data_IF_811759695924
#
_entry.id   IF_811759695924
#
_cell.length_a   1.000
_cell.length_b   1.000
_cell.length_c   1.000
_cell.angle_alpha   90.00
_cell.angle_beta   90.00
_cell.angle_gamma   90.00
#
_symmetry.space_group_name_H-M   'P 1'
#
loop_
_entity.id
_entity.type
_entity.pdbx_description
1 polymer ?
#
# COMPACT_ATOMS: atom_id res chain seq x y z
N UNK A 1 -29.99 12.58 -32.37
CA UNK A 1 -28.71 12.67 -32.77
C UNK A 1 -27.67 13.14 -31.49
N UNK A 2 -28.28 14.66 -31.78
CA UNK A 2 -28.37 15.80 -30.66
C UNK A 2 -28.37 15.11 -29.34
N UNK A 3 -29.13 14.57 -28.95
CA UNK A 3 -29.39 14.09 -27.86
C UNK A 3 -28.38 13.08 -27.49
N UNK A 4 -28.26 12.08 -28.19
CA UNK A 4 -26.81 11.27 -28.05
C UNK A 4 -25.46 11.23 -28.12
N UNK A 5 -25.30 12.78 -28.84
CA UNK A 5 -24.24 13.47 -28.20
C UNK A 5 -24.19 14.19 -27.03
N UNK A 6 -25.28 14.81 -26.93
CA UNK A 6 -24.89 15.56 -25.57
C UNK A 6 -24.47 14.50 -24.14
N UNK A 7 -25.70 12.71 -24.09
CA UNK A 7 -25.40 11.81 -23.49
C UNK A 7 -23.84 11.24 -23.56
N UNK A 8 -23.24 11.48 -24.87
CA UNK A 8 -22.01 10.78 -24.55
C UNK A 8 -21.19 11.99 -23.65
N UNK A 9 -21.23 13.31 -23.81
CA UNK A 9 -20.54 14.30 -23.60
C UNK A 9 -20.71 14.14 -22.13
N UNK A 10 -21.50 13.89 -21.82
CA UNK A 10 -22.71 13.88 -19.99
C UNK A 10 -22.07 12.64 -19.32
N UNK A 11 -22.30 11.38 -19.66
CA UNK A 11 -21.38 10.42 -19.65
C UNK A 11 -20.15 10.63 -19.06
N UNK A 12 -18.88 10.79 -19.90
CA UNK A 12 -17.90 11.26 -20.25
C UNK A 12 -16.96 12.15 -18.75
N UNK A 13 -18.24 13.38 -18.30
CA UNK A 13 -17.98 14.36 -17.57
C UNK A 13 -18.35 14.22 -16.05
N UNK A 14 -19.73 12.90 -16.22
CA UNK A 14 -19.46 13.11 -15.43
C UNK A 14 -19.18 11.03 -14.30
N UNK A 15 -17.89 10.53 -15.47
CA UNK A 15 -17.41 10.10 -15.36
C UNK A 15 -16.61 9.79 -14.10
N UNK A 16 -16.31 8.66 -12.83
CA UNK A 16 -14.97 8.91 -12.07
C UNK A 16 -14.49 7.67 -12.60
N UNK A 17 -14.76 6.75 -13.30
CA UNK A 17 -13.41 5.45 -13.61
C UNK A 17 -14.34 5.38 -15.41
N UNK A 18 -12.83 4.78 -16.05
CA UNK A 18 -12.82 5.36 -17.69
C UNK A 18 -13.25 3.52 -17.75
N UNK A 19 -13.51 2.39 -16.92
CA UNK A 19 -13.91 1.05 -17.30
C UNK A 19 -15.47 0.78 -17.80
N UNK A 20 -16.31 1.55 -16.48
CA UNK A 20 -17.37 1.24 -16.94
C UNK A 20 -17.98 2.33 -17.61
N UNK A 21 -17.25 3.12 -18.00
CA UNK A 21 -17.83 4.11 -19.28
C UNK A 21 -17.82 3.71 -20.35
N UNK A 22 -16.89 3.09 -20.66
CA UNK A 22 -16.57 3.03 -22.39
C UNK A 22 -17.38 2.24 -22.70
N UNK A 23 -18.02 1.08 -22.15
CA UNK A 23 -19.31 -0.24 -23.03
C UNK A 23 -20.23 0.86 -22.90
N UNK A 24 -20.43 2.23 -22.25
CA UNK A 24 -21.44 2.98 -22.21
C UNK A 24 -21.89 3.43 -23.80
N UNK A 25 -20.28 4.40 -23.91
CA UNK A 25 -20.01 4.98 -25.21
C UNK A 25 -20.20 4.01 -26.53
N UNK A 26 -19.94 2.80 -26.29
CA UNK A 26 -19.50 2.10 -27.49
C UNK A 26 -21.44 1.92 -27.79
N UNK A 27 -22.24 1.90 -27.03
CA UNK A 27 -23.57 1.36 -26.88
C UNK A 27 -24.15 3.03 -27.72
N UNK A 28 -24.15 3.97 -26.90
CA UNK A 28 -24.13 5.32 -27.62
C UNK A 28 -23.53 5.20 -28.67
N UNK A 29 -22.62 5.65 -29.61
CA UNK A 29 -21.90 5.51 -31.11
C UNK A 29 -22.35 4.68 -31.32
N UNK A 30 -22.86 3.10 -31.30
CA UNK A 30 -23.75 2.32 -32.19
C UNK A 30 -25.10 2.74 -32.67
N UNK A 31 -25.57 3.93 -32.11
CA UNK A 31 -27.34 4.80 -32.41
C UNK A 31 -26.74 5.81 -33.61
N UNK A 32 -25.37 6.22 -33.70
CA UNK A 32 -24.97 6.98 -34.39
C UNK A 32 -24.03 6.76 -35.68
N UNK A 33 -23.61 5.02 -35.83
CA UNK A 33 -22.72 5.11 -36.52
C UNK A 33 -22.61 3.24 -36.55
N UNK A 34 -22.35 2.39 -37.82
CA UNK A 34 -22.67 1.14 -38.33
C UNK A 34 -21.51 0.78 -37.84
N UNK A 35 -21.08 -0.09 -37.16
CA UNK A 35 -19.99 -1.09 -36.55
C UNK A 35 -20.11 -2.46 -36.31
N UNK A 36 -18.95 -3.13 -36.20
CA UNK A 36 -18.84 -4.62 -35.68
C UNK A 36 -17.99 -4.47 -34.58
N UNK A 37 -16.97 -4.02 -34.66
CA UNK A 37 -16.08 -3.84 -33.67
C UNK A 37 -15.25 -2.46 -33.34
N UNK A 38 -15.34 -2.26 -32.26
CA UNK A 38 -14.77 -0.67 -31.54
C UNK A 38 -13.53 -1.22 -30.90
N UNK A 39 -12.46 -0.62 -31.18
CA UNK A 39 -11.26 -0.75 -30.33
C UNK A 39 -10.27 0.60 -29.68
N UNK A 40 -9.79 0.41 -28.93
CA UNK A 40 -8.86 1.80 -28.40
C UNK A 40 -7.03 0.65 -28.10
N UNK A 41 -6.34 1.12 -29.15
CA UNK A 41 -5.20 0.70 -28.53
C UNK A 41 -4.42 2.21 -27.87
N UNK A 42 -3.03 1.56 -26.86
CA UNK A 42 -2.55 2.56 -25.92
C UNK A 42 -1.05 2.37 -26.65
N UNK A 43 -0.05 3.27 -26.74
CA UNK A 43 1.47 2.90 -26.70
C UNK A 43 1.94 2.46 -25.18
N UNK A 44 2.88 1.09 -25.29
CA UNK A 44 3.08 0.58 -24.44
C UNK A 44 4.43 0.23 -24.75
N UNK A 45 5.75 0.26 -24.22
CA UNK A 45 6.85 0.00 -24.93
C UNK A 45 7.01 0.44 -26.35
N UNK A 46 6.82 0.98 -26.88
CA UNK A 46 6.73 1.70 -28.36
C UNK A 46 5.94 0.51 -29.58
N UNK A 47 5.33 -0.49 -28.62
CA UNK A 47 4.19 -0.73 -29.75
C UNK A 47 2.72 -0.19 -28.96
N UNK A 48 1.70 -0.71 -30.30
CA UNK A 48 0.65 -0.14 -29.72
C UNK A 48 -0.42 -1.68 -29.23
N UNK A 49 -0.55 -1.59 -27.94
CA UNK A 49 -1.38 -2.24 -27.31
C UNK A 49 -2.55 -2.42 -27.01
N UNK A 50 -4.11 -3.37 -27.01
CA UNK A 50 -5.15 -2.88 -27.25
C UNK A 50 -5.59 -2.94 -25.80
N UNK A 51 -6.20 -1.79 -25.33
CA UNK A 51 -6.37 -1.00 -24.29
C UNK A 51 -7.89 -1.85 -23.56
N UNK A 52 -8.76 -1.24 -24.89
CA UNK A 52 -10.20 -1.91 -24.62
C UNK A 52 -11.18 -2.40 -26.01
N UNK A 53 -11.50 -3.31 -26.10
CA UNK A 53 -11.90 -4.51 -27.42
C UNK A 53 -13.04 -4.29 -26.90
N UNK A 54 -14.17 -4.24 -27.98
CA UNK A 54 -15.46 -5.08 -27.92
C UNK A 54 -16.15 -4.99 -29.11
N UNK A 55 -16.52 -6.13 -29.44
CA UNK A 55 -17.41 -6.86 -30.20
C UNK A 55 -18.41 -6.91 -30.26
N UNK A 56 -19.47 -6.06 -31.08
CA UNK A 56 -20.47 -6.04 -30.76
C UNK A 56 -22.15 -6.08 -32.08
N UNK A 57 -22.44 -7.22 -31.60
CA UNK A 57 -23.37 -8.29 -32.83
C UNK A 57 -23.83 -9.46 -32.00
N UNK A 58 -25.18 -10.28 -32.48
CA UNK A 58 -25.76 -11.40 -32.32
C UNK A 58 -24.22 -12.39 -32.66
N UNK A 59 -23.87 -12.88 -31.47
CA UNK A 59 -23.17 -14.30 -31.23
C UNK A 59 -21.50 -13.94 -31.76
N UNK A 60 -20.99 -12.74 -31.51
CA UNK A 60 -19.23 -12.99 -31.88
C UNK A 60 -18.46 -12.73 -30.60
N UNK A 61 -19.06 -12.67 -29.51
CA UNK A 61 -18.40 -12.70 -28.11
C UNK A 61 -17.10 -13.34 -27.98
N UNK A 62 -16.83 -14.44 -28.91
CA UNK A 62 -15.62 -15.14 -29.07
C UNK A 62 -14.34 -14.32 -29.83
N UNK A 63 -14.88 -13.46 -30.88
CA UNK A 63 -14.14 -12.22 -32.39
C UNK A 63 -13.88 -11.27 -31.25
N UNK A 64 -14.46 -11.12 -30.00
CA UNK A 64 -13.66 -9.99 -29.43
C UNK A 64 -12.14 -10.08 -28.46
N UNK A 65 -11.67 -11.24 -28.75
CA UNK A 65 -10.54 -11.66 -28.06
C UNK A 65 -9.27 -11.50 -28.84
N UNK A 66 -9.68 -10.95 -30.54
CA UNK A 66 -8.38 -11.38 -31.18
C UNK A 66 -7.98 -9.97 -31.69
N UNK A 67 -6.46 -10.02 -31.77
CA UNK A 67 -6.43 -8.44 -31.83
C UNK A 67 -6.23 -8.32 -33.14
N UNK A 68 -7.60 -7.94 -33.57
CA UNK A 68 -8.20 -7.44 -34.98
C UNK A 68 -7.82 -5.47 -35.31
N UNK A 69 -6.96 -5.57 -36.06
CA UNK A 69 -6.85 -3.96 -36.51
C UNK A 69 -5.50 -3.82 -36.10
N UNK A 70 -4.30 -4.34 -35.03
CA UNK A 70 -3.24 -4.03 -34.88
C UNK A 70 -2.07 -3.05 -35.82
N UNK A 71 -2.28 -3.70 -37.29
CA UNK A 71 -1.59 -3.05 -38.31
C UNK A 71 -2.40 -1.96 -38.83
N UNK A 72 -3.86 -1.69 -39.15
CA UNK A 72 -4.56 -1.02 -39.36
C UNK A 72 -3.96 0.13 -37.99
N UNK A 73 -4.10 -0.19 -36.62
CA UNK A 73 -3.77 1.09 -35.86
C UNK A 73 -2.59 1.75 -36.11
N UNK A 74 -1.58 0.97 -36.33
CA UNK A 74 -0.35 1.22 -36.62
C UNK A 74 -0.36 2.41 -38.03
N UNK A 75 -0.70 2.01 -39.08
CA UNK A 75 -0.91 2.80 -40.14
C UNK A 75 -1.68 4.43 -40.00
N UNK A 76 -3.08 4.11 -38.81
CA UNK A 76 -3.62 4.73 -38.33
C UNK A 76 -2.72 5.98 -37.37
N UNK A 77 -1.71 5.37 -36.88
CA UNK A 77 -1.30 6.61 -35.59
C UNK A 77 -0.04 6.63 -36.51
N UNK A 78 0.60 6.11 -37.44
CA UNK A 78 1.28 7.00 -38.31
C UNK A 78 0.96 8.26 -39.04
N UNK A 79 -0.69 8.02 -39.62
CA UNK A 79 -0.58 8.73 -40.27
C UNK A 79 -1.13 10.60 -40.06
N UNK A 80 -1.74 10.66 -38.36
CA UNK A 80 -1.56 11.62 -37.62
C UNK A 80 -3.37 12.33 -37.94
N UNK A 81 -3.72 11.40 -38.89
CA UNK A 81 -5.42 12.10 -39.66
C UNK A 81 -6.06 10.87 -39.35
N UNK A 82 -7.35 11.35 -39.07
CA UNK A 82 -8.42 10.42 -39.31
C UNK A 82 -8.48 9.69 -40.75
N UNK A 83 -8.40 8.55 -41.27
CA UNK A 83 -8.29 7.75 -42.01
C UNK A 83 -9.73 6.23 -41.98
N UNK A 84 -9.68 6.59 -43.14
CA UNK A 84 -11.00 4.96 -43.63
C UNK A 84 -10.19 4.18 -44.69
N UNK A 85 -10.15 2.95 -44.63
CA UNK A 85 -9.52 2.32 -46.00
C UNK A 85 -10.35 0.68 -45.92
N UNK A 86 -10.65 -0.31 -46.87
CA UNK A 86 -10.72 -1.05 -47.24
C UNK A 86 -9.90 -1.81 -46.91
N UNK A 87 -9.82 -3.22 -46.65
CA UNK A 87 -8.70 -4.26 -46.48
C UNK A 87 -9.68 -5.84 -47.09
N UNK A 88 -9.32 -6.11 -48.16
CA UNK A 88 -9.82 -7.58 -48.75
C UNK A 88 -8.78 -8.76 -48.36
N UNK A 89 -9.43 -9.43 -47.55
CA UNK A 89 -8.91 -10.84 -47.25
C UNK A 89 -9.17 -12.15 -47.54
N UNK A 90 -8.73 -12.43 -48.79
CA UNK A 90 -8.92 -13.86 -48.89
C UNK A 90 -9.51 -13.80 -50.79
N UNK A 91 -9.36 -14.56 -51.62
CA UNK A 91 -9.87 -15.28 -53.17
C UNK A 91 -11.18 -15.66 -52.93
N UNK A 92 -12.24 -15.46 -52.24
CA UNK A 92 -13.58 -15.52 -52.43
C UNK A 92 -14.41 -14.61 -51.85
N UNK A 93 -15.03 -13.82 -53.05
CA UNK A 93 -15.87 -12.76 -52.99
C UNK A 93 -17.16 -13.35 -51.86
N UNK A 94 -17.68 -14.47 -51.60
CA UNK A 94 -18.80 -14.57 -50.42
C UNK A 94 -18.61 -14.17 -49.50
N UNK A 95 -17.49 -14.26 -48.60
CA UNK A 95 -17.37 -13.98 -47.27
C UNK A 95 -17.41 -12.56 -46.73
N UNK A 96 -18.36 -12.10 -45.99
CA UNK A 96 -18.86 -10.90 -45.44
C UNK A 96 -17.39 -10.14 -44.60
N UNK A 97 -16.90 -11.47 -44.04
CA UNK A 97 -15.83 -11.36 -43.23
C UNK A 97 -14.23 -11.03 -43.89
N UNK A 98 -14.46 -11.15 -45.19
CA UNK A 98 -13.14 -11.32 -46.13
C UNK A 98 -13.14 -9.37 -46.60
N UNK A 99 -13.88 -8.50 -46.36
CA UNK A 99 -14.10 -7.25 -46.41
C UNK A 99 -14.28 -6.03 -45.36
N UNK A 100 -13.19 -6.00 -45.49
CA UNK A 100 -12.76 -5.40 -43.96
C UNK A 100 -12.84 -3.69 -43.98
N UNK A 101 -13.71 -2.90 -43.64
CA UNK A 101 -13.90 -1.90 -43.82
C UNK A 101 -13.45 -1.05 -42.48
N UNK A 102 -12.20 -0.17 -42.22
CA UNK A 102 -11.84 0.27 -41.13
C UNK A 102 -11.93 1.79 -41.14
N UNK A 103 -12.21 2.11 -40.01
CA UNK A 103 -12.17 3.86 -39.86
C UNK A 103 -11.57 4.20 -38.60
N UNK A 104 -10.41 4.99 -38.81
CA UNK A 104 -9.33 5.13 -37.27
C UNK A 104 -9.08 6.25 -37.26
N UNK A 105 -8.82 7.08 -36.29
CA UNK A 105 -8.25 7.98 -35.80
C UNK A 105 -7.33 8.04 -34.21
N UNK A 106 -6.22 8.85 -34.40
CA UNK A 106 -5.37 9.24 -33.55
C UNK A 106 -6.10 9.85 -32.16
N UNK A 107 -6.29 9.29 -31.18
CA UNK A 107 -6.65 9.92 -30.09
C UNK A 107 -5.36 11.15 -29.88
N UNK A 108 -5.53 12.51 -29.76
CA UNK A 108 -4.52 13.76 -29.07
C UNK A 108 -5.39 14.48 -27.78
N UNK A 109 -4.41 14.49 -27.20
CA UNK A 109 -4.70 15.34 -26.06
C UNK A 109 -3.61 16.71 -25.89
N UNK A 110 -3.90 17.69 -26.10
CA UNK A 110 -3.01 18.56 -26.28
C UNK A 110 -1.63 18.81 -26.99
N UNK A 111 -2.17 18.05 -28.33
CA UNK A 111 -1.04 17.84 -29.45
C UNK A 111 -0.02 16.43 -29.43
N UNK A 112 -0.58 15.61 -28.37
CA UNK A 112 0.68 14.50 -27.76
C UNK A 112 -0.64 13.57 -28.50
N UNK A 113 -0.05 12.21 -29.25
CA UNK A 113 -0.74 11.39 -29.40
C UNK A 113 -0.90 10.64 -27.94
N UNK A 114 -1.84 9.82 -27.53
CA UNK A 114 -1.63 8.78 -26.92
C UNK A 114 -2.51 7.84 -26.83
N UNK A 115 -2.95 7.73 -27.73
CA UNK A 115 -3.46 6.33 -28.36
C UNK A 115 -4.54 6.49 -30.25
N UNK A 116 -4.38 5.14 -30.57
CA UNK A 116 -5.57 5.27 -31.16
C UNK A 116 -7.41 4.47 -31.33
N UNK A 117 -8.02 5.12 -32.13
CA UNK A 117 -9.56 4.41 -31.52
C UNK A 117 -10.17 4.39 -33.15
N UNK A 118 -9.93 2.46 -33.50
CA UNK A 118 -10.80 2.37 -34.27
C UNK A 118 -11.53 1.16 -34.47
N UNK A 119 -12.15 1.27 -35.23
CA UNK A 119 -14.00 0.77 -35.48
C UNK A 119 -13.44 -0.09 -36.82
N UNK A 120 -14.10 -1.38 -37.19
CA UNK A 120 -14.07 -2.32 -37.76
C UNK A 120 -15.44 -2.69 -38.10
N UNK A 121 -15.57 -2.59 -39.76
CA UNK A 121 -17.09 -3.05 -40.15
C UNK A 121 -16.68 -3.83 -41.23
N UNK A 122 -17.64 -5.14 -40.83
CA UNK A 122 -17.64 -6.00 -42.35
C UNK A 122 -18.65 -6.31 -42.91
N UNK A 123 -17.82 -5.89 -43.96
CA UNK A 123 -18.91 -5.61 -45.58
C UNK A 123 -19.77 -4.19 -45.37
N UNK A 124 -20.47 -3.80 -46.48
CA UNK A 124 -21.33 -2.58 -46.60
C UNK A 124 -20.41 -1.08 -47.26
N UNK A 125 -21.44 -0.41 -47.06
CA UNK A 125 -20.75 0.82 -48.12
C UNK A 125 -19.75 1.50 -46.96
N UNK A 126 -18.74 1.90 -47.80
CA UNK A 126 -17.77 2.85 -47.50
C UNK A 126 -18.33 3.96 -46.21
N UNK A 127 -17.26 4.49 -45.56
CA UNK A 127 -18.24 5.45 -44.32
C UNK A 127 -17.64 6.79 -44.64
N UNK A 128 -19.12 7.37 -44.92
CA UNK A 128 -19.46 8.77 -45.23
C UNK A 128 -18.36 10.10 -44.62
N UNK A 129 -18.37 10.68 -44.56
CA UNK A 129 -18.25 11.98 -44.42
C UNK A 129 -19.02 12.32 -42.75
N UNK A 130 -20.26 12.46 -43.02
CA UNK A 130 -21.08 12.19 -42.04
C UNK A 130 -20.54 11.71 -40.58
N UNK A 131 -20.17 10.08 -40.80
CA UNK A 131 -19.69 9.01 -40.33
C UNK A 131 -18.54 8.95 -39.59
N UNK A 132 -17.40 9.61 -40.20
CA UNK A 132 -16.55 10.36 -39.73
C UNK A 132 -16.49 11.65 -39.24
N UNK A 133 -17.09 12.59 -39.23
CA UNK A 133 -17.46 13.36 -38.29
C UNK A 133 -18.13 13.03 -36.97
N UNK A 134 -18.97 11.76 -37.27
CA UNK A 134 -19.33 11.30 -35.90
C UNK A 134 -18.29 10.87 -35.30
N UNK A 135 -17.69 9.90 -35.66
CA UNK A 135 -16.75 8.78 -35.12
C UNK A 135 -15.25 10.19 -34.23
N UNK A 136 -14.99 11.00 -35.01
CA UNK A 136 -14.12 11.88 -34.01
C UNK A 136 -14.63 12.96 -33.21
N UNK A 137 -16.09 12.93 -33.17
CA UNK A 137 -16.66 13.34 -31.99
C UNK A 137 -16.65 12.11 -30.86
N UNK A 138 -16.83 11.41 -30.97
CA UNK A 138 -16.64 9.94 -29.97
C UNK A 138 -14.82 10.09 -29.60
N UNK A 139 -14.12 9.88 -30.56
CA UNK A 139 -13.15 9.86 -30.15
C UNK A 139 -12.10 11.23 -29.72
N UNK A 140 -12.80 12.32 -29.63
CA UNK A 140 -12.34 13.15 -28.78
C UNK A 140 -13.10 13.09 -27.44
N UNK A 141 -14.26 12.92 -27.03
CA UNK A 141 -14.62 12.54 -25.80
C UNK A 141 -13.92 11.35 -24.90
N UNK A 142 -14.13 10.20 -26.07
CA UNK A 142 -13.02 9.02 -25.39
C UNK A 142 -11.43 9.62 -24.86
N UNK A 143 -10.50 10.09 -25.81
CA UNK A 143 -9.31 11.65 -25.32
C UNK A 143 -9.41 11.82 -24.16
N UNK A 144 -10.80 12.46 -24.15
CA UNK A 144 -10.75 13.25 -22.76
C UNK A 144 -11.10 12.53 -21.43
N UNK A 145 -11.67 11.20 -21.59
CA UNK A 145 -11.78 10.66 -20.91
C UNK A 145 -10.20 9.71 -20.21
N UNK A 146 -9.50 9.55 -21.33
CA UNK A 146 -8.84 8.92 -21.31
C UNK A 146 -7.48 9.92 -20.26
N UNK A 147 -7.39 10.63 -20.81
CA UNK A 147 -6.16 11.84 -20.08
C UNK A 147 -6.67 12.28 -19.00
N UNK A 148 -7.88 12.23 -18.60
CA UNK A 148 -8.36 12.67 -16.79
C UNK A 148 -8.17 11.49 -16.19
N UNK A 149 -7.96 9.92 -16.49
CA UNK A 149 -7.80 8.88 -15.57
C UNK A 149 -6.50 9.25 -15.82
N UNK A 150 -5.99 9.54 -17.03
CA UNK A 150 -3.81 10.01 -16.50
C UNK A 150 -3.53 10.36 -15.49
N UNK A 151 -4.30 11.64 -15.54
CA UNK A 151 -3.97 12.89 -14.59
C UNK A 151 -4.51 12.28 -13.20
N UNK A 152 -5.52 12.02 -12.79
CA UNK A 152 -6.07 11.29 -11.76
C UNK A 152 -4.93 10.35 -11.09
N UNK A 153 -5.03 9.41 -11.65
CA UNK A 153 -3.43 8.31 -11.33
C UNK A 153 -1.93 9.32 -11.01
N UNK A 154 -1.83 9.62 -12.26
CA UNK A 154 -0.63 10.80 -11.72
C UNK A 154 -0.86 11.63 -10.59
N UNK A 155 -1.80 12.17 -10.30
CA UNK A 155 -1.65 12.86 -9.07
C UNK A 155 -2.20 12.14 -8.01
N UNK A 156 -2.91 11.31 -7.71
CA UNK A 156 -2.48 9.88 -6.81
C UNK A 156 -0.91 9.46 -6.42
N UNK A 157 -0.51 9.40 -7.80
CA UNK A 157 0.98 9.35 -7.16
C UNK A 157 1.73 9.80 -6.76
N UNK A 158 1.52 11.00 -6.61
CA UNK A 158 2.30 12.81 -6.61
C UNK A 158 2.20 13.00 -4.77
N UNK A 159 0.90 12.77 -4.75
CA UNK A 159 0.13 13.05 -3.31
C UNK A 159 0.83 11.84 -2.42
N UNK A 160 0.69 10.43 -2.91
CA UNK A 160 1.43 9.11 -2.36
C UNK A 160 2.99 9.59 -1.83
N UNK A 161 3.61 9.87 -2.97
CA UNK A 161 5.31 10.55 -2.60
C UNK A 161 5.31 11.17 -2.04
N UNK A 162 4.94 12.77 -1.76
CA UNK A 162 4.97 13.06 -1.18
C UNK A 162 4.53 13.33 0.41
N UNK A 163 3.19 12.27 0.55
CA UNK A 163 3.20 11.66 2.04
C UNK A 163 4.54 11.04 2.31
N UNK A 164 4.87 10.01 1.43
CA UNK A 164 6.13 9.75 2.22
C UNK A 164 7.46 10.21 2.64
N UNK A 165 7.62 11.43 1.53
CA UNK A 165 8.79 12.16 1.64
C UNK A 165 8.81 13.23 3.09
N UNK A 166 7.37 14.03 3.35
CA UNK A 166 6.76 14.47 4.74
C UNK A 166 6.69 13.83 6.08
N UNK A 167 6.73 11.91 5.60
CA UNK A 167 6.95 10.98 6.92
C UNK A 167 8.43 10.67 6.78
N UNK A 168 9.43 10.77 5.89
CA UNK A 168 10.77 10.64 5.72
C UNK A 168 11.46 12.01 6.54
N UNK A 169 11.01 13.18 6.52
CA UNK A 169 11.15 14.31 6.56
C UNK A 169 10.89 14.55 8.62
N UNK A 170 9.87 14.08 9.08
CA UNK A 170 9.29 14.25 10.25
C UNK A 170 10.15 13.50 10.51
N UNK A 171 10.79 12.28 10.31
CA UNK A 171 11.31 10.99 10.99
C UNK A 171 12.85 11.56 10.97
N UNK A 172 13.35 11.78 9.89
CA UNK A 172 15.55 12.72 10.45
C UNK A 172 14.68 13.42 11.53
N UNK A 173 13.70 14.24 11.60
CA UNK A 173 13.51 15.33 12.64
C UNK A 173 13.33 14.97 14.30
N UNK A 174 12.61 13.53 14.22
CA UNK A 174 12.21 13.06 15.20
C UNK A 174 13.74 12.10 15.94
N UNK A 175 13.94 11.31 15.04
CA UNK A 175 15.30 10.41 15.59
C UNK A 175 16.43 11.41 15.92
N UNK A 176 16.69 12.83 15.17
CA UNK A 176 18.06 13.85 15.77
C UNK A 176 17.19 14.32 16.97
N UNK A 177 16.13 14.70 17.60
CA UNK A 177 15.91 14.65 18.93
C UNK A 177 15.57 13.70 19.70
N UNK A 178 15.43 12.73 19.29
CA UNK A 178 15.14 11.33 20.19
C UNK A 178 16.76 10.57 20.62
N UNK A 179 17.75 10.79 19.40
CA UNK A 179 19.26 10.77 19.57
C UNK A 179 19.68 12.04 20.98
N UNK A 180 19.98 13.10 20.33
CA UNK A 180 20.23 14.24 21.08
C UNK A 180 19.56 14.26 22.42
N UNK A 181 18.60 13.63 23.32
CA UNK A 181 18.02 13.86 24.53
C UNK A 181 19.18 13.01 25.28
N UNK A 182 19.14 11.64 24.98
CA UNK A 182 20.11 10.68 26.32
C UNK A 182 21.61 11.09 26.05
N UNK A 183 21.80 11.47 24.76
CA UNK A 183 23.36 12.43 24.44
C UNK A 183 23.86 13.81 25.76
N UNK A 184 22.51 14.29 25.71
CA UNK A 184 22.30 15.51 26.56
C UNK A 184 22.71 15.11 27.87
N UNK A 185 21.89 14.13 28.42
CA UNK A 185 21.78 13.55 29.56
C UNK A 185 23.18 12.93 29.76
N UNK A 186 23.93 12.36 28.84
CA UNK A 186 25.38 11.47 29.49
C UNK A 186 26.28 12.73 29.40
N UNK A 187 26.31 13.43 28.68
CA UNK A 187 27.12 14.55 28.26
C UNK A 187 26.80 15.83 29.57
N UNK A 188 26.23 16.10 30.14
CA UNK A 188 25.26 17.14 31.23
C UNK A 188 25.93 15.70 32.67
N UNK A 189 25.58 15.09 33.28
CA UNK A 189 26.52 13.91 34.01
C UNK A 189 27.94 13.96 33.75
N UNK A 190 28.42 13.57 33.10
CA UNK A 190 29.78 13.33 32.62
C UNK A 190 30.78 14.91 32.90
N UNK A 191 30.01 15.60 32.69
CA UNK A 191 30.66 17.15 32.82
C UNK A 191 30.61 17.68 33.86
N UNK A 192 29.60 16.87 34.96
CA UNK A 192 29.01 17.37 36.60
C UNK A 192 29.97 16.59 37.19
N UNK A 193 30.23 15.28 36.70
CA UNK A 193 31.22 14.74 37.50
C UNK A 193 32.94 15.19 37.26
N UNK A 194 33.41 15.72 36.10
CA UNK A 194 34.38 16.18 35.83
C UNK A 194 34.52 17.61 36.26
N UNK A 195 34.01 18.22 37.79
CA UNK A 195 33.82 19.26 37.98
C UNK A 195 34.94 19.16 38.92
N UNK A 196 36.06 20.03 39.33
CA UNK A 196 37.19 19.93 40.05
C UNK A 196 36.60 20.71 41.09
N UNK A 197 35.80 21.63 41.06
CA UNK A 197 35.10 22.57 42.31
C UNK A 197 34.16 21.66 42.95
N UNK A 198 34.12 20.60 43.04
CA UNK A 198 32.94 20.14 43.59
C UNK A 198 33.54 18.63 44.03
N UNK A 199 33.50 17.75 45.52
CA UNK A 199 33.41 17.00 46.07
C UNK A 199 32.12 15.73 46.09
N UNK A 200 32.23 15.21 45.08
CA UNK A 200 31.10 14.28 45.59
C UNK A 200 31.03 13.04 46.30
N UNK A 201 30.00 12.54 47.04
CA UNK A 201 29.96 11.55 47.91
C UNK A 201 29.74 10.27 47.31
N UNK A 202 30.31 9.28 47.41
CA UNK A 202 30.08 7.40 46.79
C UNK A 202 28.98 7.47 46.45
N UNK A 203 27.54 7.52 46.78
CA UNK A 203 26.43 6.83 46.73
C UNK A 203 25.66 8.03 45.07
N UNK A 204 25.64 9.64 45.83
CA UNK A 204 26.08 10.47 44.29
C UNK A 204 26.43 10.27 43.65
N UNK A 205 28.08 9.90 43.09
CA UNK A 205 28.56 9.39 42.03
C UNK A 205 28.15 8.36 41.52
N UNK A 206 27.74 6.93 42.31
CA UNK A 206 27.37 6.48 41.76
C UNK A 206 25.72 6.11 40.89
N UNK A 207 25.05 6.99 41.49
CA UNK A 207 23.61 7.56 41.00
C UNK A 207 23.75 8.59 39.53
N UNK A 208 24.55 9.32 39.56
CA UNK A 208 25.10 9.68 38.06
C UNK A 208 25.96 8.80 36.79
N UNK A 209 26.46 7.79 37.67
CA UNK A 209 27.10 6.76 36.64
C UNK A 209 25.80 6.08 36.00
N UNK A 210 25.14 5.69 36.98
CA UNK A 210 23.85 4.59 36.48
C UNK A 210 22.90 5.34 35.59
N UNK A 211 22.70 6.88 35.73
CA UNK A 211 21.78 7.46 34.93
C UNK A 211 22.40 7.57 33.45
N UNK A 212 23.73 7.60 33.58
CA UNK A 212 24.65 7.79 32.22
C UNK A 212 25.08 6.38 31.79
N UNK A 213 24.66 5.65 32.12
CA UNK A 213 24.76 3.98 31.99
C UNK A 213 23.00 3.63 31.08
N UNK A 214 22.18 4.14 31.73
CA UNK A 214 20.65 3.90 31.47
C UNK A 214 20.72 4.74 30.21
N UNK A 215 21.17 6.08 30.14
CA UNK A 215 20.56 6.64 28.82
C UNK A 215 21.35 5.85 27.62
N UNK A 216 22.90 5.55 28.05
CA UNK A 216 23.52 4.91 26.82
C UNK A 216 22.78 3.28 26.63
N UNK A 217 22.28 2.87 27.41
CA UNK A 217 21.73 1.54 26.94
C UNK A 217 20.58 2.41 25.85
N UNK A 218 20.09 2.86 26.27
CA UNK A 218 18.57 3.56 25.50
C UNK A 218 19.20 3.91 23.88
N UNK A 219 20.32 4.73 24.39
CA UNK A 219 20.78 5.33 23.14
C UNK A 219 20.76 4.25 22.15
N UNK A 220 21.91 2.85 22.67
CA UNK A 220 21.88 1.70 21.64
C UNK A 220 20.48 0.97 21.15
N UNK A 221 19.61 1.03 22.00
CA UNK A 221 18.61 0.49 20.99
C UNK A 221 17.37 1.42 20.75
N UNK A 222 18.05 2.26 20.48
CA UNK A 222 17.12 3.50 19.18
C UNK A 222 18.21 3.17 18.06
N UNK A 223 19.44 2.91 18.11
CA UNK A 223 20.16 2.81 17.04
C UNK A 223 19.87 1.43 16.13
N UNK A 224 20.29 0.40 17.46
CA UNK A 224 19.36 -1.20 16.86
C UNK A 224 18.27 -1.11 15.86
N UNK A 225 17.21 -0.63 16.65
CA UNK A 225 15.64 0.04 15.98
C UNK A 225 15.57 0.43 14.77
N UNK A 226 17.32 1.37 14.63
CA UNK A 226 17.38 2.38 13.44
C UNK A 226 17.27 0.86 12.12
N UNK A 227 18.59 0.45 12.54
CA UNK A 227 19.53 -0.53 11.57
C UNK A 227 18.60 -1.82 11.67
N UNK A 228 17.50 -2.25 12.08
CA UNK A 228 16.68 -3.37 11.99
C UNK A 228 15.63 -2.60 11.05
N UNK A 229 14.99 -1.96 11.07
CA UNK A 229 14.57 -1.12 10.13
C UNK A 229 15.01 -0.78 8.87
N UNK A 230 15.89 -0.33 8.72
CA UNK A 230 16.73 -0.63 7.58
C UNK A 230 17.15 -2.13 6.85
N UNK A 231 17.28 -3.30 7.52
CA UNK A 231 17.55 -4.33 7.13
C UNK A 231 16.53 -4.92 6.69
N UNK A 232 15.13 -4.82 7.57
CA UNK A 232 13.71 -5.30 6.88
C UNK A 232 13.55 -4.91 5.66
N UNK A 233 13.92 -3.83 5.61
CA UNK A 233 13.28 -2.94 4.24
C UNK A 233 14.09 -3.04 3.29
N UNK A 234 15.02 -3.82 3.24
CA UNK A 234 16.20 -4.24 2.07
C UNK A 234 16.21 -5.77 2.37
N UNK A 235 15.18 -6.54 2.87
CA UNK A 235 14.81 -7.96 3.10
C UNK A 235 16.44 -8.74 3.78
N UNK A 236 17.36 -8.11 4.26
CA UNK A 236 18.47 -8.67 4.78
C UNK A 236 18.62 -8.89 6.11
N UNK A 237 17.83 -9.08 6.92
CA UNK A 237 17.67 -8.80 8.16
C UNK A 237 17.70 -10.39 8.57
N UNK A 238 18.69 -10.51 9.29
CA UNK A 238 19.12 -12.29 9.85
C UNK A 238 18.12 -12.48 10.53
N UNK A 239 17.60 -14.17 10.37
CA UNK A 239 16.45 -14.84 11.11
C UNK A 239 16.94 -15.85 11.64
N UNK A 240 17.11 -16.59 12.89
CA UNK A 240 17.50 -17.91 13.09
C UNK A 240 16.77 -18.48 13.97
N UNK A 241 15.78 -19.14 12.93
CA UNK A 241 14.07 -19.98 13.09
C UNK A 241 14.75 -21.28 13.83
N UNK A 242 14.01 -21.27 14.59
CA UNK A 242 13.87 -22.72 15.50
C UNK A 242 12.67 -22.93 15.80
N UNK A 243 12.68 -24.51 16.16
CA UNK A 243 11.19 -25.05 16.54
C UNK A 243 11.28 -24.74 18.42
N UNK A 244 10.11 -23.35 18.88
CA UNK A 244 10.00 -23.07 19.94
C UNK A 244 8.76 -23.15 20.25
N UNK A 245 8.67 -23.52 21.57
CA UNK A 245 7.18 -23.05 22.73
C UNK A 245 6.80 -22.42 23.06
N UNK A 246 5.60 -21.72 22.41
CA UNK A 246 5.21 -20.41 22.60
C UNK A 246 5.00 -19.97 24.00
N UNK A 247 4.40 -21.11 24.56
CA UNK A 247 4.31 -20.69 26.10
C UNK A 247 5.60 -20.37 26.94
N UNK A 248 6.66 -21.31 26.71
CA UNK A 248 7.54 -21.17 27.10
C UNK A 248 8.66 -19.75 26.84
N UNK A 249 8.54 -19.13 25.61
CA UNK A 249 8.98 -18.06 25.83
C UNK A 249 8.29 -16.91 25.99
N UNK A 250 6.88 -16.61 26.03
CA UNK A 250 5.70 -15.83 26.53
C UNK A 250 6.17 -16.16 28.26
N UNK A 251 6.71 -16.76 29.05
CA UNK A 251 6.68 -16.88 29.88
C UNK A 251 8.12 -16.27 30.21
N UNK A 252 9.29 -16.66 29.81
CA UNK A 252 10.42 -15.48 29.84
C UNK A 252 10.51 -14.19 29.86
N UNK A 253 9.61 -14.00 28.97
CA UNK A 253 9.23 -12.99 28.85
C UNK A 253 8.86 -12.36 29.51
N UNK A 254 7.44 -12.19 30.00
CA UNK A 254 7.16 -11.57 31.14
C UNK A 254 7.51 -11.70 32.39
N UNK A 255 8.22 -12.66 32.73
CA UNK A 255 9.09 -12.66 33.67
C UNK A 255 10.35 -11.56 34.01
N UNK A 256 10.67 -11.21 32.63
CA UNK A 256 11.89 -9.97 31.95
C UNK A 256 11.08 -8.83 32.44
N UNK A 257 9.77 -8.82 31.85
CA UNK A 257 9.13 -7.71 31.88
C UNK A 257 8.49 -7.43 33.59
N UNK A 258 8.31 -8.30 33.90
CA UNK A 258 8.37 -8.16 35.90
C UNK A 258 8.85 -7.30 36.81
N UNK A 259 10.21 -8.02 36.23
CA UNK A 259 12.18 -7.77 36.94
C UNK A 259 11.95 -6.32 36.68
N UNK A 260 11.88 -5.53 35.01
CA UNK A 260 12.23 -4.55 34.42
C UNK A 260 11.65 -3.41 35.22
N UNK A 261 11.57 -1.76 34.97
CA UNK A 261 10.86 -0.56 35.17
C UNK A 261 9.48 -0.31 34.76
N UNK A 262 8.87 -1.50 34.50
CA UNK A 262 8.02 -1.14 33.67
C UNK A 262 6.48 -0.77 34.23
N UNK A 263 6.13 0.42 34.18
CA UNK A 263 5.06 0.63 34.95
C UNK A 263 3.53 0.08 34.62
N UNK A 264 3.25 -1.20 34.54
CA UNK A 264 2.19 -1.95 34.18
C UNK A 264 2.29 -3.32 34.70
N UNK A 265 1.05 -3.81 34.98
CA UNK A 265 1.00 -5.31 35.65
C UNK A 265 0.73 -6.01 34.36
N UNK A 266 1.36 -7.41 34.31
CA UNK A 266 0.97 -8.33 33.28
C UNK A 266 0.51 -9.39 33.98
N UNK A 267 -1.01 -9.46 33.19
CA UNK A 267 -1.46 -10.90 33.40
C UNK A 267 -1.18 -12.09 32.47
N UNK A 268 -1.20 -13.06 32.62
CA UNK A 268 -0.97 -14.40 31.43
C UNK A 268 -1.46 -15.06 31.80
N UNK A 269 -3.13 -15.44 30.87
CA UNK A 269 -3.27 -16.66 30.54
C UNK A 269 -3.07 -17.32 29.32
N UNK A 270 -2.82 -18.76 29.63
CA UNK A 270 -2.49 -19.78 28.59
C UNK A 270 -3.75 -20.71 28.72
N UNK A 271 -4.74 -20.65 26.96
CA UNK A 271 -5.90 -21.79 27.08
C UNK A 271 -5.18 -22.86 26.42
N UNK A 272 -4.22 -23.17 25.51
CA UNK A 272 -3.45 -24.04 25.06
C UNK A 272 -1.70 -24.04 24.82
N UNK A 273 -1.57 -24.58 25.85
CA UNK A 273 0.05 -25.12 26.15
C UNK A 273 0.73 -25.95 25.02
N UNK A 274 1.60 -26.08 24.86
CA UNK A 274 2.55 -26.73 24.23
C UNK A 274 2.52 -26.53 23.00
N UNK A 275 2.32 -25.10 22.20
CA UNK A 275 2.29 -24.94 20.78
C UNK A 275 3.65 -24.84 20.46
N UNK A 276 4.01 -25.77 19.38
CA UNK A 276 5.57 -25.24 18.64
C UNK A 276 5.24 -24.62 17.30
N UNK A 277 6.21 -23.29 17.58
CA UNK A 277 6.26 -22.64 15.91
C UNK A 277 7.43 -22.77 15.96
N UNK A 278 8.15 -22.39 14.00
CA UNK A 278 8.90 -22.07 13.91
C UNK A 278 9.70 -20.62 13.87
N UNK A 279 10.17 -20.60 14.91
CA UNK A 279 10.67 -18.59 15.36
C UNK A 279 12.01 -18.38 15.84
N UNK A 280 12.32 -17.54 15.70
CA UNK A 280 13.53 -17.07 16.37
C UNK A 280 13.02 -16.12 17.28
N UNK A 281 13.50 -16.45 18.54
CA UNK A 281 12.98 -16.29 20.37
C UNK A 281 13.72 -14.67 20.13
N UNK A 282 15.35 -14.63 19.96
CA UNK A 282 15.31 -12.58 19.73
C UNK A 282 14.47 -12.13 19.25
N UNK A 283 13.65 -12.02 18.37
CA UNK A 283 12.88 -11.65 17.44
C UNK A 283 11.53 -11.26 18.11
N UNK A 284 11.11 -12.64 18.37
CA UNK A 284 10.08 -12.88 18.89
C UNK A 284 9.98 -11.74 20.09
N UNK A 285 10.89 -12.24 21.35
CA UNK A 285 11.10 -11.10 22.45
C UNK A 285 11.13 -9.62 21.58
N UNK A 286 11.73 -9.14 21.11
CA UNK A 286 11.77 -7.56 20.32
C UNK A 286 10.12 -7.23 19.92
N UNK A 287 9.39 -8.23 19.67
CA UNK A 287 7.81 -7.80 19.21
C UNK A 287 7.17 -7.64 20.55
N UNK A 288 7.20 -8.89 21.38
CA UNK A 288 6.62 -8.31 22.75
C UNK A 288 7.26 -7.01 23.88
N UNK A 289 8.59 -7.23 23.91
CA UNK A 289 9.33 -5.86 24.34
C UNK A 289 8.52 -4.24 23.37
N UNK A 290 8.35 -4.37 22.87
CA UNK A 290 8.24 -3.16 21.73
C UNK A 290 6.18 -3.32 21.98
N UNK A 291 5.31 -4.28 22.36
CA UNK A 291 4.15 -4.19 22.49
C UNK A 291 3.79 -3.74 24.51
N UNK A 292 4.55 -4.00 24.90
CA UNK A 292 4.86 -4.31 26.44
C UNK A 292 4.68 -2.21 26.81
N UNK A 293 6.58 -1.93 26.11
CA UNK A 293 7.13 -0.47 25.90
C UNK A 293 5.84 0.01 25.60
N UNK A 294 5.33 -0.29 24.66
CA UNK A 294 3.70 0.72 23.95
C UNK A 294 2.23 0.72 25.47
N UNK A 295 1.80 -0.12 25.73
CA UNK A 295 1.61 -0.06 26.43
C UNK A 295 1.86 0.79 27.97
N UNK A 296 3.09 0.32 28.27
CA UNK A 296 3.78 1.27 29.43
C UNK A 296 3.53 2.54 29.06
N UNK A 297 4.29 3.36 28.31
CA UNK A 297 4.35 4.70 27.82
C UNK A 297 2.73 5.48 27.15
N UNK A 298 1.99 4.72 26.68
CA UNK A 298 0.52 4.98 26.20
C UNK A 298 -0.78 4.60 27.46
N UNK A 299 -0.67 3.58 28.05
CA UNK A 299 -1.73 3.31 29.02
C UNK A 299 -0.51 3.17 30.83
N UNK A 300 -0.07 4.34 31.04
CA UNK A 300 0.70 3.72 32.24
C UNK A 300 -0.31 3.66 33.43
N UNK A 301 0.16 2.47 34.32
CA UNK A 301 -0.26 1.94 35.68
C UNK A 301 -1.73 1.03 35.06
N UNK A 302 -2.14 0.74 33.45
CA UNK A 302 -2.64 0.23 32.99
C UNK A 302 -2.28 -2.09 33.15
N UNK A 303 -3.48 -2.60 33.77
CA UNK A 303 -2.98 -3.98 33.01
C UNK A 303 -3.07 -4.60 31.99
N UNK A 304 -2.17 -5.18 31.59
CA UNK A 304 -1.73 -5.61 29.94
C UNK A 304 -2.12 -7.48 30.34
N UNK A 305 -3.27 -7.56 29.19
CA UNK A 305 -3.53 -9.27 29.73
C UNK A 305 -2.66 -9.93 28.25
N UNK A 306 -2.06 -10.42 28.48
CA UNK A 306 -0.79 -11.69 27.46
C UNK A 306 -2.32 -12.87 27.74
N UNK A 307 -2.49 -13.19 25.95
CA UNK A 307 -3.60 -14.11 26.44
C UNK A 307 -2.87 -15.63 25.21
N UNK A 308 -2.71 -16.93 25.30
CA UNK A 308 -2.66 -17.47 24.36
C UNK A 308 -3.48 -18.32 24.08
N UNK A 309 -3.68 -18.80 22.74
CA UNK A 309 -5.08 -19.55 22.50
C UNK A 309 -4.60 -20.27 21.01
N UNK A 310 -4.98 -21.61 20.58
CA UNK A 310 -5.06 -22.12 19.66
C UNK A 310 -6.33 -21.57 18.48
N UNK A 311 -6.06 -21.22 17.66
CA UNK A 311 -6.92 -21.14 15.84
C UNK A 311 -6.58 -22.24 15.07
N UNK A 312 -7.42 -23.11 14.86
CA UNK A 312 -6.78 -24.00 13.70
C UNK A 312 -5.36 -24.45 13.82
N UNK A 313 -4.67 -24.82 12.48
CA UNK A 313 -3.23 -24.45 12.57
C UNK A 313 -2.65 -23.24 13.06
N UNK A 314 -3.10 -22.68 13.55
CA UNK A 314 -2.36 -21.21 14.20
C UNK A 314 -2.19 -21.08 15.91
N UNK A 315 -1.05 -20.47 16.20
CA UNK A 315 -1.28 -19.84 17.66
C UNK A 315 -1.53 -18.70 17.71
N UNK A 316 -2.62 -18.36 18.38
CA UNK A 316 -3.07 -16.89 18.53
C UNK A 316 -2.91 -16.05 20.20
N UNK A 317 -2.44 -14.92 19.55
CA UNK A 317 -1.46 -14.35 20.62
C UNK A 317 -2.59 -13.19 20.90
N UNK A 318 -2.91 -12.49 22.20
CA UNK A 318 -3.63 -11.08 22.14
C UNK A 318 -2.83 -10.57 23.64
N UNK A 319 -2.42 -9.54 23.00
CA UNK A 319 -1.97 -8.34 24.13
C UNK A 319 -3.07 -7.14 24.18
N UNK A 320 -3.68 -7.37 25.38
CA UNK A 320 -4.64 -6.33 25.41
C UNK A 320 -4.46 -5.11 26.24
N UNK A 321 -4.60 -4.16 26.39
CA UNK A 321 -4.30 -3.03 27.45
C UNK A 321 -5.56 -1.90 27.58
N UNK A 322 -5.95 -1.72 28.71
CA UNK A 322 -7.14 -0.80 29.10
C UNK A 322 -6.95 0.46 29.13
N UNK A 323 -5.83 0.96 28.15
CA UNK A 323 -5.38 2.42 27.69
C UNK A 323 -6.46 2.82 27.29
N UNK A 324 -5.84 4.20 26.56
CA UNK A 324 -7.25 5.41 25.80
C UNK A 324 -7.61 4.77 24.47
N UNK A 325 -7.05 3.84 23.92
CA UNK A 325 -7.70 3.37 22.54
C UNK A 325 -7.08 4.46 21.29
N UNK A 326 -7.33 3.57 20.48
CA UNK A 326 -6.54 4.31 19.24
C UNK A 326 -7.92 4.34 18.36
N UNK A 327 -8.34 5.69 17.37
CA UNK A 327 -9.34 5.65 16.63
C UNK A 327 -9.01 5.08 15.24
N UNK A 328 -10.27 4.18 14.87
CA UNK A 328 -10.19 3.49 13.95
C UNK A 328 -9.77 4.06 12.36
N UNK A 329 -9.34 4.86 12.34
CA UNK A 329 -8.97 5.63 11.01
C UNK A 329 -6.97 5.82 11.79
N UNK A 330 -6.84 5.04 12.40
CA UNK A 330 -5.58 5.23 12.44
C UNK A 330 -4.92 3.56 12.83
N UNK A 331 -6.03 2.21 13.10
CA UNK A 331 -5.62 1.13 13.17
C UNK A 331 -4.80 0.72 12.15
N UNK A 332 -4.72 0.66 10.81
CA UNK A 332 -3.37 0.18 10.05
C UNK A 332 -2.46 0.99 9.96
N UNK A 333 -2.56 2.30 10.07
CA UNK A 333 -1.45 3.33 9.50
C UNK A 333 -0.48 3.17 10.39
N UNK A 334 -0.94 2.32 11.55
CA UNK A 334 0.08 2.07 12.97
C UNK A 334 1.67 1.66 12.91
N UNK A 335 1.22 0.09 11.77
CA UNK A 335 2.12 -0.32 11.80
C UNK A 335 2.99 -0.23 10.07
N UNK A 336 2.97 1.82 9.74
CA UNK A 336 3.46 1.57 8.82
C UNK A 336 4.44 2.67 9.44
N UNK A 337 5.72 2.68 8.38
CA UNK A 337 7.14 2.77 9.21
C UNK A 337 7.15 4.81 9.21
N UNK A 338 7.48 5.15 10.49
CA UNK A 338 7.11 6.35 10.46
C UNK A 338 6.20 7.19 10.96
N UNK A 339 5.03 6.29 11.11
CA UNK A 339 3.57 6.50 11.53
C UNK A 339 3.42 7.24 12.74
N UNK A 340 2.95 8.23 12.62
CA UNK A 340 2.50 8.56 15.01
C UNK A 340 1.18 9.05 14.60
N UNK A 341 0.12 9.09 15.57
CA UNK A 341 -0.96 9.65 15.98
C UNK A 341 -0.46 10.80 15.54
N UNK A 342 -1.07 12.50 14.99
CA UNK A 342 -1.12 13.66 15.38
C UNK A 342 -2.40 13.99 16.62
N UNK A 343 -1.64 15.00 17.30
CA UNK A 343 -2.06 15.22 18.61
C UNK A 343 -2.77 14.65 20.04
N UNK A 344 -1.73 13.76 19.85
CA UNK A 344 -1.95 12.81 21.65
C UNK A 344 -0.53 13.66 22.47
N UNK A 345 -1.15 14.65 23.30
CA UNK A 345 0.57 15.05 24.07
C UNK A 345 1.48 13.97 24.68
N UNK A 346 0.91 12.81 24.54
CA UNK A 346 2.46 11.43 24.62
C UNK A 346 2.48 11.28 23.18
N UNK A 347 2.60 12.23 22.13
CA UNK A 347 3.20 11.68 20.97
C UNK A 347 4.60 12.34 20.53
N UNK A 348 5.23 13.04 21.79
CA UNK A 348 6.38 13.57 21.95
C UNK A 348 7.46 12.30 22.05
N UNK A 349 7.27 10.94 22.34
CA UNK A 349 8.10 10.02 22.75
C UNK A 349 7.90 8.62 21.66
N UNK A 350 8.56 8.40 20.80
CA UNK A 350 8.72 6.98 19.90
C UNK A 350 8.97 7.80 18.49
N UNK A 351 9.88 6.92 17.79
CA UNK A 351 10.43 7.06 16.42
C UNK A 351 9.49 6.25 15.75
N UNK A 352 8.52 6.01 15.61
CA UNK A 352 7.18 5.41 15.05
C UNK A 352 7.79 3.99 13.51
N UNK A 353 8.75 3.29 14.71
CA UNK A 353 9.42 2.35 13.70
C UNK A 353 9.12 0.80 15.08
N UNK A 354 8.10 0.70 16.00
CA UNK A 354 8.50 -0.16 16.50
C UNK A 354 7.28 -0.69 16.06
N UNK A 355 5.93 -0.92 16.05
CA UNK A 355 5.16 -1.34 15.16
C UNK A 355 5.39 -1.81 13.98
N UNK A 356 5.93 -1.09 13.54
CA UNK A 356 6.21 -1.49 11.75
C UNK A 356 7.62 -2.50 11.98
N UNK A 357 7.88 -2.71 13.26
CA UNK A 357 9.10 -3.90 13.23
C UNK A 357 8.60 -5.01 13.58
N UNK A 358 7.23 -4.89 14.60
CA UNK A 358 6.65 -5.48 14.87
C UNK A 358 6.03 -6.45 13.82
N UNK A 359 5.59 -5.77 12.81
CA UNK A 359 4.45 -6.32 11.48
C UNK A 359 5.89 -6.92 10.79
N UNK A 360 6.92 -6.36 10.41
CA UNK A 360 8.08 -7.12 9.81
C UNK A 360 8.71 -8.51 10.66
N UNK A 361 8.57 -8.17 11.57
CA UNK A 361 9.36 -9.55 12.48
C UNK A 361 7.81 -10.81 12.23
N UNK A 362 6.77 -10.80 12.36
CA UNK A 362 5.35 -11.43 12.43
C UNK A 362 5.09 -11.81 10.85
N UNK A 363 5.43 -11.26 10.27
CA UNK A 363 5.62 -11.72 8.23
C UNK A 363 6.78 -12.34 7.92
N UNK A 364 7.82 -12.11 8.30
CA UNK A 364 9.32 -13.25 8.17
C UNK A 364 8.61 -14.49 9.24
N UNK A 365 8.08 -14.53 9.87
CA UNK A 365 7.47 -15.51 10.88
C UNK A 365 6.68 -16.41 10.43
N UNK A 366 5.67 -16.25 8.61
CA UNK A 366 4.79 -16.42 8.04
C UNK A 366 3.60 -16.24 8.84
N UNK A 367 3.53 -15.47 9.95
CA UNK A 367 2.26 -14.77 10.47
C UNK A 367 1.81 -13.11 10.15
N UNK A 368 0.92 -13.22 11.06
CA UNK A 368 0.44 -11.48 10.74
C UNK A 368 0.22 -10.97 12.12
N UNK A 369 -0.12 -9.57 12.36
CA UNK A 369 -0.46 -8.49 13.21
C UNK A 369 -1.33 -7.76 13.55
N UNK A 370 -2.21 -7.45 13.96
CA UNK A 370 -3.43 -6.11 13.76
C UNK A 370 -3.80 -5.76 14.97
N UNK A 371 -4.23 -4.82 15.23
CA UNK A 371 -4.83 -4.21 15.94
C UNK A 371 -6.46 -3.86 16.12
N UNK A 372 -7.11 -4.02 17.20
CA UNK A 372 -8.52 -3.87 17.21
C UNK A 372 -8.36 -2.50 18.52
N UNK A 373 -9.22 -1.33 18.63
CA UNK A 373 -9.41 -0.56 19.25
C UNK A 373 -10.84 0.04 19.54
N UNK A 374 -10.90 1.01 20.58
CA UNK A 374 -12.43 1.79 20.66
C UNK A 374 -11.58 2.73 21.95
N UNK A 375 -11.65 4.22 21.53
CA UNK A 375 -11.26 5.13 22.33
C UNK A 375 -12.16 5.46 23.82
N UNK A 376 -11.18 5.12 24.51
CA UNK A 376 -11.43 4.90 26.39
C UNK A 376 -11.83 3.55 26.69
N UNK A 377 -11.52 2.18 25.65
CA UNK A 377 -11.83 0.90 26.12
C UNK A 377 -10.69 0.29 26.19
N UNK A 378 -9.17 0.60 25.36
CA UNK A 378 -8.02 -0.08 25.49
C UNK A 378 -8.10 -0.37 24.00
N UNK A 379 -6.80 -1.11 24.23
CA UNK A 379 -6.36 -1.80 22.47
C UNK A 379 -5.91 -2.85 22.78
N UNK A 380 -6.41 -4.14 21.58
CA UNK A 380 -5.89 -4.99 21.39
C UNK A 380 -5.15 -5.47 20.62
N UNK A 381 -3.83 -5.59 20.50
CA UNK A 381 -3.29 -6.58 19.43
C UNK A 381 -3.28 -7.90 19.31
N UNK A 382 -3.69 -8.65 18.76
CA UNK A 382 -3.93 -9.98 17.81
C UNK A 382 -2.53 -10.03 16.47
N UNK A 383 -1.76 -11.61 17.19
CA UNK A 383 -1.11 -12.18 16.69
C UNK A 383 -1.36 -13.06 16.39
N UNK A 384 -1.27 -13.43 14.74
CA UNK A 384 -1.11 -14.65 14.67
C UNK A 384 -0.24 -15.95 14.32
N UNK A 385 0.54 -16.94 14.20
CA UNK A 385 1.80 -17.53 13.78
C UNK A 385 1.40 -19.30 13.27
N UNK A 386 1.66 -19.53 12.03
CA UNK A 386 1.30 -21.02 12.05
C UNK A 386 2.03 -21.80 13.16
N UNK A 387 1.54 -22.71 13.44
CA UNK A 387 2.07 -24.02 13.72
C UNK A 387 3.53 -24.97 13.09
N UNK A 388 4.34 -25.30 13.99
CA UNK A 388 5.27 -26.09 13.33
C UNK A 388 4.80 -27.65 12.53
N UNK A 389 4.56 -28.32 11.29
CA UNK A 389 4.59 -29.21 11.14
C UNK A 389 5.78 -30.40 12.23
N UNK A 390 4.77 -31.26 12.27
CA UNK A 390 5.69 -32.34 13.26
C UNK A 390 6.78 -32.90 12.55
#
# INVERSE_FOLDING_TARGET
MVATIFEISRQVAEAEDVAPVLPVIVSLARRMLVFDNFIIFMPEDQELQPYFARAVGRGRSKEADLPWGTDAAEKIYQSDQTISFQEEIGDTEEDRINARLYLGTPLKQGGKKIGVMVLIRFGGPEFSEKDIIRFEYVAENVAHLLERERLVSTIRKIEGSQRMWKMQENFVATVSHDLRTPLGFIKGYTTTLLREDTEWDIPTYREFLGIIDDEADRLQALIDNLLDSSRLQSGTLPMKFQKVELDVVLRDMIQRTQLGDFNIEVDFEIQDAGMIVDADPMRMGQVFDNLLSNASKYAPGSTVCVRLSREDDHAKILVSDDGPGIDKEHLEKIFQRFYRIPETKLAQRGSGLGLYICRQIIRAHNGDIYAESELGEGTTFTITLPLAEE
#
